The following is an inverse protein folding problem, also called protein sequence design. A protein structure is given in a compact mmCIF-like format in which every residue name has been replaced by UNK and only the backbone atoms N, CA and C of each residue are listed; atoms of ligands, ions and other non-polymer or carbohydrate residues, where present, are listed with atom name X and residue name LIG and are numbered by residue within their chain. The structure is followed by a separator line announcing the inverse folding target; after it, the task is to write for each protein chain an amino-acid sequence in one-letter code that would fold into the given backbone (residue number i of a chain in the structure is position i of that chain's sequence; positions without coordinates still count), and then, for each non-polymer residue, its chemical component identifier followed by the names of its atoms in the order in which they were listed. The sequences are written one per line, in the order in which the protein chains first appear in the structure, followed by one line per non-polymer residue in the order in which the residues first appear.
data_IF_653251118473
#
_entry.id   IF_653251118473
#
_cell.length_a   1.000
_cell.length_b   1.000
_cell.length_c   1.000
_cell.angle_alpha   90.00
_cell.angle_beta   90.00
_cell.angle_gamma   90.00
#
_symmetry.space_group_name_H-M   'P 1'
#
loop_
_entity.id
_entity.type
_entity.pdbx_description
1 polymer ?
#
# COMPACT_ATOMS: atom_id res chain seq x y z
N UNK A 1 -3.47 23.58 23.07
CA UNK A 1 -3.25 24.16 21.68
C UNK A 1 -1.75 23.84 20.80
N UNK A 2 -1.60 22.23 20.94
CA UNK A 2 -0.08 22.21 20.53
C UNK A 2 -0.16 20.53 20.11
N UNK A 3 -1.34 19.58 20.10
CA UNK A 3 -1.39 18.44 19.66
C UNK A 3 -1.48 18.14 18.42
N UNK A 4 -1.96 19.01 17.65
CA UNK A 4 -2.59 19.28 15.80
C UNK A 4 -0.56 18.58 15.56
N UNK A 5 -0.26 19.98 15.86
CA UNK A 5 1.06 19.90 15.32
C UNK A 5 2.29 18.78 16.05
N UNK A 6 1.89 18.23 16.78
CA UNK A 6 3.00 16.63 17.06
C UNK A 6 2.36 15.90 16.72
N UNK A 7 1.06 15.77 16.20
CA UNK A 7 0.86 14.54 15.69
C UNK A 7 0.94 14.30 14.33
N UNK A 8 0.63 15.71 13.67
CA UNK A 8 1.46 16.28 12.31
C UNK A 8 3.16 15.60 11.91
N UNK A 9 3.88 15.65 12.80
CA UNK A 9 5.01 15.23 12.94
C UNK A 9 5.30 13.64 13.16
N UNK A 10 4.85 13.52 14.16
CA UNK A 10 5.01 11.45 14.07
C UNK A 10 4.20 11.14 13.32
N UNK A 11 3.03 11.45 12.45
CA UNK A 11 2.33 11.02 10.88
C UNK A 11 3.62 10.87 10.04
N UNK A 12 4.21 11.87 9.71
CA UNK A 12 5.67 12.19 8.84
C UNK A 12 6.33 10.99 9.09
N UNK A 13 7.13 11.05 10.90
CA UNK A 13 7.66 9.96 10.89
C UNK A 13 7.07 8.40 10.72
N UNK A 14 5.91 8.19 10.57
CA UNK A 14 5.60 6.97 10.53
C UNK A 14 5.86 6.30 8.58
N UNK A 15 5.98 7.21 7.77
CA UNK A 15 5.61 6.93 6.69
C UNK A 15 6.94 6.99 6.09
N UNK A 16 7.55 5.53 5.78
CA UNK A 16 8.93 5.71 4.93
C UNK A 16 8.78 6.16 3.73
N UNK A 17 9.54 7.50 3.70
CA UNK A 17 9.37 7.92 2.37
C UNK A 17 10.89 6.85 1.19
N UNK A 18 9.71 6.54 0.26
CA UNK A 18 10.42 5.67 -0.99
C UNK A 18 9.56 5.72 -2.68
N UNK A 19 10.05 4.74 -3.48
CA UNK A 19 9.19 4.84 -4.98
C UNK A 19 7.86 4.60 -4.79
N UNK A 20 7.28 3.83 -3.72
CA UNK A 20 5.75 3.29 -3.50
C UNK A 20 5.37 4.37 -2.55
N UNK A 21 4.47 4.99 -3.54
CA UNK A 21 3.34 6.28 -2.91
C UNK A 21 2.45 5.82 -2.13
N UNK A 22 1.90 5.98 -1.10
CA UNK A 22 0.79 5.90 -0.40
C UNK A 22 -0.60 6.02 -1.32
N UNK A 23 -0.42 7.45 -1.43
CA UNK A 23 -1.87 8.30 -2.15
C UNK A 23 -2.31 7.62 -2.92
N UNK A 24 -1.01 6.56 -4.21
CA UNK A 24 -1.40 6.13 -5.74
C UNK A 24 -1.59 4.98 -5.16
N UNK A 25 -1.18 4.34 -4.02
CA UNK A 25 -1.47 3.19 -3.57
C UNK A 25 -3.00 2.70 -3.26
N UNK A 26 -3.39 3.82 -2.57
CA UNK A 26 -5.03 3.66 -2.12
C UNK A 26 -6.13 4.13 -3.14
N UNK A 27 -5.33 4.99 -4.48
CA UNK A 27 -6.49 5.33 -5.43
C UNK A 27 -6.46 4.12 -6.27
N UNK A 28 -5.40 3.85 -6.31
CA UNK A 28 -5.30 2.38 -6.81
C UNK A 28 -6.42 1.16 -5.90
N UNK A 29 -5.84 0.56 -5.07
CA UNK A 29 -6.75 0.30 -4.27
C UNK A 29 -8.37 0.17 -4.61
N UNK A 30 -8.66 1.68 -4.56
CA UNK A 30 -10.29 1.99 -4.55
C UNK A 30 -10.73 1.73 -5.61
N UNK A 31 -10.10 1.85 -6.99
CA UNK A 31 -10.98 1.71 -8.25
C UNK A 31 -10.35 0.69 -8.78
N UNK A 32 -9.26 0.05 -8.87
CA UNK A 32 -8.37 -0.94 -9.47
C UNK A 32 -7.96 -2.24 -8.57
N UNK A 33 -8.87 -2.26 -7.02
CA UNK A 33 -8.56 -2.99 -6.35
C UNK A 33 -8.57 -4.55 -6.51
N UNK A 34 -10.32 -4.79 -7.36
CA UNK A 34 -10.79 -6.39 -7.58
C UNK A 34 -10.15 -7.01 -8.72
N UNK A 35 -9.15 -5.89 -9.49
CA UNK A 35 -8.55 -6.06 -10.27
C UNK A 35 -6.86 -6.51 -10.02
N UNK A 36 -6.15 -6.50 -8.58
CA UNK A 36 -5.01 -6.58 -8.23
C UNK A 36 -3.76 -5.22 -8.60
N UNK A 37 -4.45 -4.52 -8.95
CA UNK A 37 -3.09 -3.47 -9.90
C UNK A 37 -2.10 -2.73 -8.61
N UNK A 38 -3.19 -2.37 -7.69
CA UNK A 38 -1.92 -1.67 -6.15
C UNK A 38 -0.92 -2.85 -5.79
N UNK A 39 -1.30 -4.18 -5.65
CA UNK A 39 -0.28 -5.24 -5.67
C UNK A 39 0.78 -4.81 -6.64
N UNK A 40 0.21 -4.86 -8.56
CA UNK A 40 1.22 -4.73 -9.43
C UNK A 40 2.22 -3.38 -9.15
N UNK A 41 1.69 -2.13 -8.37
CA UNK A 41 2.43 -1.26 -8.57
C UNK A 41 3.18 -1.11 -7.38
N UNK A 42 3.11 -2.25 -6.19
CA UNK A 42 3.83 -2.00 -4.77
C UNK A 42 5.21 -3.24 -6.03
N UNK A 43 5.15 -3.85 -6.74
CA UNK A 43 5.43 -4.94 -7.62
C UNK A 43 5.63 -6.19 -7.01
N UNK A 44 3.99 -6.58 -6.58
CA UNK A 44 3.47 -8.13 -6.50
C UNK A 44 3.05 -8.89 -7.46
N UNK A 45 3.99 -8.81 -8.59
CA UNK A 45 3.14 -8.80 -9.85
C UNK A 45 2.30 -10.34 -9.49
N UNK A 46 2.55 -11.50 -9.10
CA UNK A 46 2.27 -12.67 -9.37
C UNK A 46 1.05 -12.67 -8.38
N UNK A 47 1.21 -12.07 -7.50
CA UNK A 47 -0.47 -12.13 -6.52
C UNK A 47 -1.38 -11.04 -7.38
N UNK A 48 -0.68 -10.17 -7.68
CA UNK A 48 -1.56 -9.24 -8.59
C UNK A 48 -2.25 -9.98 -9.67
N UNK A 49 -1.73 -10.83 -10.59
CA UNK A 49 -2.52 -11.52 -11.51
C UNK A 49 -3.41 -12.14 -11.35
N UNK A 50 -3.08 -13.00 -9.84
CA UNK A 50 -3.93 -14.20 -9.31
C UNK A 50 -5.23 -13.43 -8.92
N UNK A 51 -5.09 -11.92 -8.32
CA UNK A 51 -6.74 -11.10 -8.12
C UNK A 51 -7.02 -10.89 -9.37
N UNK A 52 -6.57 -10.40 -10.85
CA UNK A 52 -6.94 -10.08 -12.42
C UNK A 52 -7.96 -11.49 -12.48
N UNK A 53 -7.07 -12.34 -12.51
CA UNK A 53 -7.51 -14.27 -12.94
C UNK A 53 -9.15 -14.24 -11.97
N UNK A 54 -9.39 -13.82 -10.71
CA UNK A 54 -9.94 -14.18 -9.47
C UNK A 54 -10.93 -13.35 -9.07
N UNK A 55 -10.67 -12.06 -9.84
CA UNK A 55 -11.93 -10.70 -9.51
C UNK A 55 -11.04 -10.16 -7.63
N UNK A 56 -9.99 -10.14 -7.47
CA UNK A 56 -9.33 -10.51 -6.22
C UNK A 56 -10.25 -11.10 -4.81
N UNK A 57 -10.05 -12.48 -5.14
CA UNK A 57 -10.70 -13.80 -4.57
C UNK A 57 -11.98 -12.92 -4.12
N UNK A 58 -12.73 -13.25 -4.48
CA UNK A 58 -14.03 -12.98 -3.78
C UNK A 58 -14.59 -11.86 -2.84
N UNK A 59 -13.57 -10.86 -2.96
CA UNK A 59 -13.23 -9.18 -2.71
C UNK A 59 -12.79 -9.76 -0.85
N UNK A 60 -12.83 -11.03 -0.45
CA UNK A 60 -11.72 -10.70 0.33
C UNK A 60 -10.66 -10.43 0.44
N UNK A 61 -9.73 -10.62 -0.51
CA UNK A 61 -8.59 -10.43 -1.01
C UNK A 61 -8.72 -8.44 -0.69
N UNK A 62 -9.59 -8.15 -1.09
CA UNK A 62 -9.72 -6.44 -0.96
C UNK A 62 -9.93 -5.58 0.32
N UNK A 63 -10.78 -6.77 1.36
CA UNK A 63 -10.31 -5.99 2.11
C UNK A 63 -9.32 -6.63 3.19
N UNK A 64 -8.52 -7.72 3.07
CA UNK A 64 -7.19 -7.79 3.39
C UNK A 64 -6.14 -6.70 3.26
N UNK A 65 -6.06 -6.00 1.88
CA UNK A 65 -5.17 -5.23 1.55
C UNK A 65 -5.89 -4.20 1.88
N UNK A 66 -6.88 -3.47 2.52
CA UNK A 66 -7.62 -2.10 2.84
C UNK A 66 -6.93 -1.77 4.44
N UNK A 67 -6.70 -3.10 5.12
CA UNK A 67 -6.22 -3.49 6.53
C UNK A 67 -4.49 -3.32 6.64
N UNK A 68 -3.77 -3.56 5.29
CA UNK A 68 -2.52 -4.48 5.47
C UNK A 68 -1.82 -3.09 4.93
N UNK A 69 -2.57 -1.96 3.59
CA UNK A 69 -1.69 -1.66 2.62
C UNK A 69 -0.56 -0.59 3.60
N UNK A 70 -1.02 0.07 4.17
CA UNK A 70 0.31 1.40 4.67
C UNK A 70 1.60 0.63 5.44
N UNK A 71 1.69 -0.53 6.37
CA UNK A 71 2.03 -1.44 6.33
C UNK A 71 2.80 -2.08 5.74
N UNK A 72 2.38 -2.84 4.30
CA UNK A 72 3.33 -3.32 3.16
C UNK A 72 3.97 -2.17 2.47
N UNK A 73 3.32 -1.05 2.39
CA UNK A 73 4.33 -0.11 1.66
C UNK A 73 5.43 0.46 2.20
N UNK A 74 5.45 0.45 3.67
CA UNK A 74 6.29 1.06 4.38
C UNK A 74 7.58 -0.20 4.96
N UNK A 75 7.22 -1.10 4.53
CA UNK A 75 8.12 -2.67 4.95
C UNK A 75 8.47 -2.36 3.46
N UNK A 76 8.07 -2.40 2.37
CA UNK A 76 8.90 -2.35 1.10
C UNK A 76 9.49 -1.19 0.87
N UNK A 77 9.44 0.41 1.19
CA UNK A 77 9.98 1.62 0.97
C UNK A 77 10.98 1.07 1.84
N UNK A 78 10.88 0.53 2.83
CA UNK A 78 12.02 0.41 4.03
C UNK A 78 13.69 -0.56 3.20
N UNK A 79 13.23 -1.72 2.92
CA UNK A 79 13.42 -2.69 2.19
C UNK A 79 14.47 -2.04 0.79
N UNK A 80 13.82 -0.92 0.30
CA UNK A 80 14.61 -1.04 -1.38
C UNK A 80 15.60 0.74 -0.59
N UNK A 81 15.37 0.89 0.51
CA UNK A 81 15.80 2.38 0.89
C UNK A 81 17.25 1.73 2.04
N UNK A 82 17.30 0.82 2.32
CA UNK A 82 18.24 -0.34 2.83
C UNK A 82 19.00 -1.00 2.41
N UNK A 83 18.79 -1.55 0.66
CA UNK A 83 19.32 -1.95 -0.50
C UNK A 83 20.44 -0.68 -1.50
N UNK A 84 20.20 0.39 -1.15
CA UNK A 84 20.78 1.10 -1.83
C UNK A 84 21.94 2.14 -0.82
#
# INVERSE_FOLDING_TARGET
LFLIPAMDREADLRFTAGPIEYNVAWILLAFLGVFGVHRMYQGKWITGLIYLLTGGLFLIGVLYDFWTLNTQISIRNAERNSGR
#
